data_IF_675706504357
#
_entry.id   IF_675706504357
#
_cell.length_a   1.000
_cell.length_b   1.000
_cell.length_c   1.000
_cell.angle_alpha   90.00
_cell.angle_beta   90.00
_cell.angle_gamma   90.00
#
_symmetry.space_group_name_H-M   'P 1'
#
loop_
_entity.id
_entity.type
_entity.pdbx_description
1 polymer ?
2 non-polymer ?
3 non-polymer ?
4 non-polymer ?
5 water ?
#
# COMPACT_ATOMS: atom_id res chain seq x y z
N UNK A 15 -29.43 4.67 23.77
CA UNK A 15 -28.21 5.49 23.79
C UNK A 15 -26.93 4.70 24.10
N UNK A 16 -25.83 5.21 23.58
CA UNK A 16 -24.50 4.65 23.82
C UNK A 16 -23.63 5.82 24.26
N UNK A 17 -23.33 5.88 25.55
CA UNK A 17 -22.56 6.97 26.12
C UNK A 17 -21.19 6.50 26.62
N UNK A 18 -20.70 5.37 26.10
CA UNK A 18 -19.47 4.78 26.62
C UNK A 18 -18.28 5.73 26.44
N UNK A 19 -18.07 6.25 25.24
CA UNK A 19 -16.81 6.93 24.98
C UNK A 19 -16.80 8.37 25.50
N UNK A 20 -17.95 9.04 25.48
CA UNK A 20 -18.08 10.34 26.12
C UNK A 20 -17.76 10.21 27.61
N UNK A 22 -14.66 9.44 29.81
CA UNK A 22 -13.27 9.03 30.03
C UNK A 22 -12.36 10.14 29.52
N UNK A 23 -11.38 10.55 30.32
CA UNK A 23 -10.56 11.71 29.97
C UNK A 23 -9.07 11.41 30.01
N UNK A 24 -8.69 10.14 29.98
CA UNK A 24 -7.28 9.74 30.03
C UNK A 24 -7.03 8.74 28.92
N UNK A 25 -6.59 9.25 27.78
CA UNK A 25 -6.16 8.40 26.69
C UNK A 25 -5.57 9.27 25.61
N UNK A 26 -4.74 8.64 24.77
CA UNK A 26 -4.15 9.36 23.65
C UNK A 26 -4.30 8.49 22.40
N UNK A 27 -4.55 9.13 21.27
CA UNK A 27 -4.99 8.42 20.07
C UNK A 27 -4.20 8.93 18.87
N UNK A 28 -3.62 8.00 18.11
CA UNK A 28 -2.79 8.35 16.95
C UNK A 28 -3.29 7.61 15.72
N UNK A 29 -3.21 8.28 14.59
CA UNK A 29 -3.46 7.65 13.30
C UNK A 29 -2.22 6.87 12.90
N UNK A 30 -2.41 5.65 12.39
CA UNK A 30 -1.31 4.85 11.83
C UNK A 30 -1.58 4.64 10.34
N UNK A 31 -0.66 5.07 9.49
CA UNK A 31 -0.81 4.95 8.04
C UNK A 31 0.30 4.05 7.54
N UNK A 32 -0.07 2.99 6.81
CA UNK A 32 0.86 2.01 6.29
C UNK A 32 0.69 1.92 4.78
N UNK A 33 1.80 1.74 4.06
CA UNK A 33 1.70 1.49 2.62
C UNK A 33 1.41 0.03 2.31
N UNK A 34 1.60 -0.84 3.28
CA UNK A 34 1.74 -2.27 3.03
C UNK A 34 0.58 -3.01 3.67
N UNK A 35 -0.13 -3.77 2.86
CA UNK A 35 -1.15 -4.66 3.40
C UNK A 35 -0.50 -5.81 4.16
N UNK A 36 0.69 -6.25 3.74
CA UNK A 36 1.40 -7.32 4.45
C UNK A 36 1.74 -6.92 5.87
N UNK A 37 2.18 -5.68 6.08
CA UNK A 37 2.51 -5.23 7.43
C UNK A 37 1.29 -5.29 8.34
N UNK A 38 0.13 -4.84 7.84
CA UNK A 38 -1.11 -4.92 8.61
C UNK A 38 -1.41 -6.36 9.01
N UNK A 39 -1.34 -7.29 8.04
CA UNK A 39 -1.58 -8.71 8.34
C UNK A 39 -0.61 -9.21 9.40
N UNK A 40 0.67 -8.87 9.24
CA UNK A 40 1.68 -9.29 10.20
C UNK A 40 1.42 -8.70 11.58
N UNK A 41 0.94 -7.45 11.63
CA UNK A 41 0.65 -6.81 12.89
C UNK A 41 -0.49 -7.51 13.61
N UNK A 42 -1.55 -7.85 12.88
CA UNK A 42 -2.66 -8.56 13.47
C UNK A 42 -2.22 -9.92 13.99
N UNK A 43 -1.36 -10.60 13.23
CA UNK A 43 -0.96 -11.98 13.56
C UNK A 43 -0.11 -12.03 14.82
N UNK A 44 0.84 -11.11 14.97
CA UNK A 44 1.82 -11.19 16.04
C UNK A 44 1.70 -10.09 17.08
N UNK A 45 0.78 -9.14 16.89
CA UNK A 45 0.52 -8.08 17.86
C UNK A 45 1.78 -7.24 18.11
N UNK A 46 2.39 -6.78 17.01
CA UNK A 46 3.55 -5.90 17.03
C UNK A 46 3.41 -4.87 15.92
N UNK A 47 4.15 -3.77 16.05
CA UNK A 47 4.19 -2.72 15.05
C UNK A 47 5.56 -2.06 15.09
N UNK A 48 5.86 -1.30 14.04
CA UNK A 48 7.01 -0.42 14.02
C UNK A 48 6.65 0.75 13.12
N UNK A 49 7.01 1.96 13.55
CA UNK A 49 6.76 3.15 12.76
C UNK A 49 8.10 3.66 12.25
N UNK A 50 8.11 4.89 11.72
CA UNK A 50 9.36 5.55 11.39
C UNK A 50 10.11 5.89 12.68
N UNK A 51 11.34 6.40 12.51
CA UNK A 51 12.12 6.85 13.65
C UNK A 51 11.36 7.90 14.46
N UNK A 52 10.95 9.00 13.82
CA UNK A 52 10.26 10.04 14.61
C UNK A 52 8.87 9.57 15.04
N UNK A 53 8.20 8.74 14.23
CA UNK A 53 6.93 8.18 14.66
C UNK A 53 7.06 7.36 15.93
N UNK A 54 7.98 6.40 15.92
CA UNK A 54 8.28 5.63 17.12
C UNK A 54 8.55 6.55 18.31
N UNK A 55 9.33 7.62 18.10
CA UNK A 55 9.63 8.53 19.20
C UNK A 55 8.37 9.19 19.73
N UNK A 56 7.49 9.63 18.83
CA UNK A 56 6.22 10.24 19.26
C UNK A 56 5.40 9.25 20.06
N UNK A 57 5.24 8.03 19.54
CA UNK A 57 4.44 7.03 20.23
C UNK A 57 5.08 6.64 21.56
N UNK A 58 6.42 6.52 21.57
CA UNK A 58 7.12 6.11 22.78
C UNK A 58 6.92 7.13 23.89
N UNK A 59 7.01 8.43 23.55
CA UNK A 59 6.81 9.47 24.54
C UNK A 59 5.39 9.42 25.09
N UNK A 60 4.40 9.27 24.20
CA UNK A 60 3.01 9.18 24.66
C UNK A 60 2.81 7.99 25.58
N UNK A 61 3.35 6.82 25.20
CA UNK A 61 3.14 5.63 26.03
C UNK A 61 3.79 5.77 27.39
N UNK A 62 5.02 6.27 27.43
CA UNK A 62 5.71 6.37 28.71
C UNK A 62 5.06 7.42 29.61
N UNK A 63 4.69 8.57 29.03
CA UNK A 63 4.04 9.62 29.80
C UNK A 63 2.68 9.19 30.34
N UNK A 64 2.02 8.24 29.67
CA UNK A 64 0.68 7.86 30.11
C UNK A 64 0.75 7.06 31.41
N UNK A 65 1.79 6.26 31.57
CA UNK A 65 2.04 5.48 32.78
C UNK A 65 0.79 4.71 33.22
N UNK A 66 0.33 3.84 32.31
CA UNK A 66 -0.76 2.94 32.61
C UNK A 66 -2.11 3.56 32.95
N UNK A 67 -2.18 4.89 33.09
CA UNK A 67 -3.40 5.55 33.54
C UNK A 67 -4.49 5.61 32.47
N UNK A 68 -4.23 5.06 31.29
CA UNK A 68 -5.20 5.06 30.22
C UNK A 68 -4.55 4.61 28.93
N UNK A 69 -5.35 4.33 27.91
CA UNK A 69 -4.82 3.67 26.71
C UNK A 69 -4.18 4.63 25.72
N UNK A 70 -3.23 4.11 24.96
CA UNK A 70 -2.78 4.74 23.72
C UNK A 70 -3.39 3.96 22.57
N UNK A 71 -4.30 4.58 21.82
CA UNK A 71 -5.02 3.89 20.76
C UNK A 71 -4.40 4.23 19.40
N UNK A 72 -4.32 3.22 18.54
CA UNK A 72 -3.78 3.34 17.19
C UNK A 72 -4.91 3.04 16.21
N UNK A 73 -5.21 4.00 15.36
CA UNK A 73 -6.23 3.86 14.33
C UNK A 73 -5.52 3.58 13.02
N UNK A 74 -5.66 2.36 12.49
CA UNK A 74 -4.86 1.92 11.33
C UNK A 74 -5.60 2.18 10.02
N UNK A 75 -4.86 2.65 9.01
CA UNK A 75 -5.40 2.84 7.66
C UNK A 75 -4.29 2.62 6.64
N UNK A 76 -4.55 1.80 5.63
CA UNK A 76 -3.59 1.62 4.54
C UNK A 76 -3.72 2.79 3.58
N UNK A 77 -2.61 3.46 3.30
CA UNK A 77 -2.56 4.57 2.36
C UNK A 77 -3.27 4.20 1.07
N UNK A 78 -4.14 5.08 0.59
CA UNK A 78 -4.85 4.85 -0.67
C UNK A 78 -6.04 3.90 -0.59
N UNK A 79 -6.28 3.27 0.56
CA UNK A 79 -7.35 2.28 0.62
C UNK A 79 -8.73 2.88 0.77
N UNK A 80 -8.84 4.16 1.10
CA UNK A 80 -10.13 4.79 1.33
C UNK A 80 -10.83 4.39 2.60
N UNK A 81 -10.26 3.51 3.42
CA UNK A 81 -10.91 3.13 4.67
C UNK A 81 -9.87 2.95 5.77
N UNK A 82 -10.35 3.01 7.02
CA UNK A 82 -9.59 2.54 8.17
C UNK A 82 -9.84 1.05 8.34
N UNK A 83 -8.83 0.33 8.83
CA UNK A 83 -8.94 -1.12 8.90
C UNK A 83 -8.96 -1.65 10.33
N UNK A 84 -8.81 -0.82 11.34
CA UNK A 84 -9.03 -1.29 12.68
C UNK A 84 -8.35 -0.42 13.71
N UNK A 85 -8.35 -0.93 14.94
CA UNK A 85 -7.89 -0.21 16.12
C UNK A 85 -7.05 -1.17 16.94
N UNK A 86 -5.92 -0.68 17.43
CA UNK A 86 -5.10 -1.42 18.35
C UNK A 86 -4.69 -0.51 19.49
N UNK A 87 -4.34 -1.13 20.60
CA UNK A 87 -3.81 -0.43 21.76
C UNK A 87 -2.31 -0.70 21.82
N UNK A 88 -1.52 0.34 22.03
CA UNK A 88 -0.12 0.18 22.33
C UNK A 88 0.05 -0.53 23.67
N UNK A 89 1.00 -1.48 23.72
CA UNK A 89 1.17 -2.36 24.88
C UNK A 89 2.62 -2.45 25.34
N UNK A 90 3.50 -1.61 24.85
CA UNK A 90 4.89 -1.64 25.30
C UNK A 90 5.55 -0.35 24.84
N UNK A 91 6.63 0.01 25.51
CA UNK A 91 7.48 1.03 24.96
C UNK A 91 8.18 0.50 23.72
N UNK A 92 8.84 1.39 23.00
CA UNK A 92 9.57 1.00 21.80
C UNK A 92 10.92 0.40 22.19
N UNK A 93 11.18 -0.80 21.69
CA UNK A 93 12.51 -1.39 21.72
C UNK A 93 13.16 -1.06 20.38
N UNK A 94 14.19 -0.22 20.39
CA UNK A 94 14.72 0.32 19.14
C UNK A 94 15.76 -0.58 18.48
N UNK A 95 16.25 -1.62 19.15
CA UNK A 95 17.31 -2.46 18.62
C UNK A 95 16.76 -3.87 18.51
N UNK A 96 16.15 -4.18 17.37
CA UNK A 96 15.56 -5.49 17.15
C UNK A 96 15.92 -5.96 15.77
N UNK A 97 15.52 -7.20 15.47
CA UNK A 97 15.82 -7.80 14.18
C UNK A 97 15.34 -6.91 13.04
N UNK A 98 16.23 -6.64 12.10
CA UNK A 98 15.87 -5.77 10.98
C UNK A 98 15.17 -6.58 9.90
N UNK A 99 14.54 -5.87 8.96
CA UNK A 99 13.96 -6.55 7.80
C UNK A 99 12.71 -7.37 8.04
N UNK A 100 12.01 -7.21 9.16
CA UNK A 100 10.80 -7.99 9.37
C UNK A 100 9.59 -7.38 8.69
N UNK A 101 9.65 -6.14 8.24
CA UNK A 101 8.52 -5.44 7.67
C UNK A 101 8.69 -5.24 6.16
N UNK A 102 7.71 -4.57 5.57
CA UNK A 102 7.71 -4.28 4.13
C UNK A 102 9.05 -3.72 3.68
N UNK A 103 9.45 -2.59 4.25
CA UNK A 103 10.73 -1.96 3.98
C UNK A 103 11.74 -2.37 5.05
N UNK A 104 12.91 -2.83 4.60
CA UNK A 104 13.88 -3.45 5.50
C UNK A 104 14.53 -2.48 6.46
N UNK A 105 14.26 -1.19 6.35
CA UNK A 105 14.93 -0.19 7.17
C UNK A 105 14.05 0.41 8.26
N UNK A 106 12.97 -0.27 8.67
CA UNK A 106 12.29 0.11 9.90
C UNK A 106 13.15 -0.38 11.07
N UNK A 107 13.35 0.48 12.05
CA UNK A 107 14.22 0.18 13.19
C UNK A 107 13.40 0.06 14.47
N UNK A 108 13.17 -1.17 14.92
CA UNK A 108 12.61 -1.37 16.24
C UNK A 108 11.25 -2.05 16.18
N UNK A 109 10.58 -2.06 17.34
CA UNK A 109 9.38 -2.85 17.48
C UNK A 109 8.71 -2.45 18.78
N UNK A 110 7.38 -2.44 18.79
CA UNK A 110 6.66 -2.37 20.06
C UNK A 110 5.47 -3.30 19.97
N UNK A 111 4.95 -3.67 21.15
CA UNK A 111 3.79 -4.54 21.22
C UNK A 111 2.51 -3.74 21.10
N UNK A 112 1.52 -4.34 20.45
CA UNK A 112 0.17 -3.81 20.40
C UNK A 112 -0.77 -4.96 20.70
N UNK A 113 -2.02 -4.60 20.97
CA UNK A 113 -3.10 -5.58 21.02
C UNK A 113 -4.18 -5.06 20.08
N UNK A 114 -4.43 -5.78 18.99
CA UNK A 114 -5.50 -5.39 18.10
C UNK A 114 -6.82 -5.60 18.82
N UNK A 115 -7.58 -4.52 18.92
CA UNK A 115 -8.82 -4.51 19.69
C UNK A 115 -10.03 -4.65 18.77
N UNK A 116 -9.86 -4.36 17.49
CA UNK A 116 -10.99 -4.21 16.58
C UNK A 116 -10.47 -4.22 15.15
N UNK A 117 -10.95 -5.16 14.34
CA UNK A 117 -10.47 -5.36 12.97
C UNK A 117 -11.68 -5.32 12.05
N UNK A 118 -11.96 -4.16 11.47
CA UNK A 118 -12.90 -4.13 10.35
C UNK A 118 -12.70 -2.84 9.55
N UNK A 119 -13.17 -2.89 8.31
CA UNK A 119 -13.01 -1.76 7.41
C UNK A 119 -14.10 -0.73 7.67
N UNK A 120 -13.70 0.53 7.78
CA UNK A 120 -14.62 1.63 8.02
C UNK A 120 -14.32 2.67 6.95
N UNK A 121 -15.24 2.90 6.00
CA UNK A 121 -14.96 3.82 4.89
C UNK A 121 -14.66 5.21 5.40
N UNK A 122 -13.81 5.92 4.64
CA UNK A 122 -13.49 7.31 4.97
C UNK A 122 -14.73 8.20 4.96
N UNK A 123 -15.78 7.82 4.23
CA UNK A 123 -17.00 8.62 4.19
C UNK A 123 -17.64 8.73 5.56
N UNK A 124 -17.55 7.68 6.37
CA UNK A 124 -18.11 7.72 7.72
C UNK A 124 -17.35 8.64 8.66
N UNK A 125 -16.18 9.12 8.26
CA UNK A 125 -15.30 9.85 9.18
C UNK A 125 -14.81 11.20 8.66
N UNK A 126 -14.97 11.52 7.37
CA UNK A 126 -14.35 12.72 6.80
C UNK A 126 -14.89 14.01 7.39
N UNK A 127 -16.03 13.99 8.07
CA UNK A 127 -16.59 15.21 8.64
C UNK A 127 -16.06 15.51 10.03
N UNK A 128 -15.24 14.63 10.61
CA UNK A 128 -14.51 14.91 11.83
C UNK A 128 -13.18 15.55 11.46
N UNK A 129 -12.92 16.74 11.98
CA UNK A 129 -11.73 17.49 11.60
C UNK A 129 -10.84 17.68 12.81
N UNK A 130 -9.54 17.85 12.55
CA UNK A 130 -8.53 17.89 13.59
C UNK A 130 -8.05 19.33 13.73
N UNK A 131 -8.46 19.98 14.81
CA UNK A 131 -8.03 21.36 15.03
C UNK A 131 -6.52 21.47 15.23
N UNK A 132 -5.84 20.37 15.55
CA UNK A 132 -4.39 20.42 15.68
C UNK A 132 -3.69 20.16 14.37
N UNK A 133 -4.44 19.93 13.28
CA UNK A 133 -3.88 19.68 11.95
C UNK A 133 -4.60 20.54 10.91
N UNK A 134 -4.67 21.85 11.17
CA UNK A 134 -5.27 22.82 10.23
C UNK A 134 -6.72 22.48 9.89
N UNK A 135 -7.45 21.85 10.82
CA UNK A 135 -8.84 21.48 10.60
C UNK A 135 -9.02 20.54 9.42
N UNK A 136 -7.94 19.87 8.99
CA UNK A 136 -8.07 18.87 7.95
C UNK A 136 -8.87 17.68 8.46
N UNK A 137 -9.62 17.01 7.58
CA UNK A 137 -10.35 15.81 7.99
C UNK A 137 -9.42 14.77 8.57
N UNK A 138 -9.89 14.06 9.61
CA UNK A 138 -9.09 13.02 10.24
C UNK A 138 -8.67 11.97 9.22
N UNK A 139 -9.43 11.83 8.13
CA UNK A 139 -9.13 10.90 7.05
C UNK A 139 -8.06 11.42 6.10
N UNK A 140 -7.52 12.61 6.34
CA UNK A 140 -6.44 13.18 5.54
C UNK A 140 -5.14 13.28 6.34
N UNK A 141 -4.96 12.40 7.33
CA UNK A 141 -3.85 12.48 8.26
C UNK A 141 -2.67 11.67 7.78
N UNK A 142 -1.48 12.11 8.17
CA UNK A 142 -0.23 11.39 7.99
C UNK A 142 0.01 10.44 9.17
N UNK A 143 1.02 9.58 9.01
CA UNK A 143 1.36 8.58 10.01
C UNK A 143 1.73 9.23 11.35
N UNK A 144 1.17 8.68 12.43
CA UNK A 144 1.32 9.13 13.83
C UNK A 144 0.85 10.56 14.06
N UNK A 145 -0.03 11.08 13.20
CA UNK A 145 -0.84 12.23 13.57
C UNK A 145 -1.60 11.94 14.86
N UNK A 146 -1.42 12.77 15.89
CA UNK A 146 -2.23 12.57 17.09
C UNK A 146 -3.62 13.22 16.91
N UNK A 147 -4.61 12.63 17.56
CA UNK A 147 -6.01 13.05 17.46
C UNK A 147 -6.43 13.63 18.82
N UNK A 148 -6.98 14.84 18.86
CA UNK A 148 -7.42 15.39 20.16
C UNK A 148 -8.53 14.53 20.74
N UNK A 149 -8.52 14.39 22.07
CA UNK A 149 -9.36 13.37 22.72
C UNK A 149 -10.82 13.53 22.35
N UNK A 150 -11.32 14.77 22.31
CA UNK A 150 -12.74 14.97 22.01
C UNK A 150 -13.09 14.52 20.59
N UNK A 151 -12.16 14.66 19.63
CA UNK A 151 -12.40 14.08 18.30
C UNK A 151 -12.23 12.57 18.31
N UNK A 152 -11.22 12.07 19.04
CA UNK A 152 -11.02 10.62 19.12
C UNK A 152 -12.28 9.90 19.61
N UNK A 153 -12.96 10.47 20.62
CA UNK A 153 -14.17 9.83 21.12
C UNK A 153 -15.20 9.69 20.01
N UNK A 154 -15.32 10.70 19.15
CA UNK A 154 -16.29 10.63 18.05
C UNK A 154 -15.89 9.57 17.03
N UNK A 155 -14.60 9.50 16.72
CA UNK A 155 -14.08 8.51 15.77
C UNK A 155 -14.32 7.09 16.30
N UNK A 156 -13.93 6.85 17.55
CA UNK A 156 -14.10 5.52 18.12
C UNK A 156 -15.57 5.10 18.12
N UNK A 157 -16.49 6.03 18.41
CA UNK A 157 -17.90 5.67 18.42
C UNK A 157 -18.35 5.23 17.04
N UNK A 158 -17.95 5.96 15.99
CA UNK A 158 -18.38 5.61 14.65
C UNK A 158 -17.79 4.27 14.21
N UNK A 159 -16.53 4.02 14.56
CA UNK A 159 -15.91 2.75 14.18
C UNK A 159 -16.60 1.59 14.91
N UNK A 160 -16.83 1.74 16.21
CA UNK A 160 -17.42 0.67 16.99
C UNK A 160 -18.84 0.35 16.55
N UNK A 161 -19.51 1.27 15.86
CA UNK A 161 -20.91 1.06 15.49
C UNK A 161 -21.13 0.99 13.99
N UNK A 162 -20.09 0.89 13.18
CA UNK A 162 -20.29 0.70 11.76
C UNK A 162 -20.60 -0.76 11.47
N UNK A 163 -21.56 -1.00 10.58
CA UNK A 163 -21.99 -2.35 10.23
C UNK A 163 -21.92 -2.60 8.73
N UNK B 16 21.65 -1.47 -23.67
CA UNK B 16 21.11 -1.19 -25.00
C UNK B 16 20.95 -2.47 -25.82
N UNK B 17 21.38 -3.60 -25.25
CA UNK B 17 21.10 -4.92 -25.83
C UNK B 17 19.68 -5.40 -25.55
N UNK B 18 18.81 -4.54 -25.01
CA UNK B 18 17.53 -4.96 -24.45
C UNK B 18 16.38 -4.20 -25.11
N UNK B 19 15.33 -4.94 -25.49
CA UNK B 19 14.08 -4.35 -25.97
C UNK B 19 14.31 -3.43 -27.16
N UNK B 20 15.26 -3.81 -28.01
CA UNK B 20 15.50 -3.03 -29.22
C UNK B 20 14.48 -3.34 -30.31
N UNK B 21 13.79 -4.48 -30.24
CA UNK B 21 12.77 -4.87 -31.23
C UNK B 21 11.48 -5.21 -30.51
N UNK B 22 10.65 -4.19 -30.28
CA UNK B 22 9.31 -4.35 -29.74
C UNK B 22 8.35 -3.43 -30.51
N UNK B 23 8.25 -3.68 -31.81
CA UNK B 23 7.60 -2.75 -32.73
C UNK B 23 6.18 -2.41 -32.31
N UNK B 24 5.41 -3.41 -31.86
CA UNK B 24 4.00 -3.21 -31.56
C UNK B 24 3.67 -3.37 -30.07
N UNK B 25 4.65 -3.25 -29.19
CA UNK B 25 4.41 -3.50 -27.78
C UNK B 25 3.44 -2.50 -27.16
N UNK B 26 2.81 -2.95 -26.08
CA UNK B 26 2.03 -2.10 -25.20
C UNK B 26 2.47 -2.36 -23.76
N UNK B 27 2.58 -1.31 -22.95
CA UNK B 27 3.25 -1.41 -21.66
C UNK B 27 2.40 -0.72 -20.60
N UNK B 28 2.20 -1.41 -19.46
CA UNK B 28 1.34 -0.93 -18.38
C UNK B 28 2.09 -0.98 -17.05
N UNK B 29 1.85 0.03 -16.21
CA UNK B 29 2.32 0.00 -14.83
C UNK B 29 1.45 -0.97 -14.04
N UNK B 30 2.08 -1.79 -13.19
CA UNK B 30 1.35 -2.66 -12.27
C UNK B 30 1.75 -2.26 -10.86
N UNK B 31 0.75 -1.98 -10.02
CA UNK B 31 1.01 -1.65 -8.62
C UNK B 31 0.51 -2.78 -7.73
N UNK B 32 1.16 -2.91 -6.58
CA UNK B 32 0.69 -3.84 -5.55
C UNK B 32 0.86 -3.19 -4.20
N UNK B 33 -0.07 -3.50 -3.29
CA UNK B 33 0.04 -3.16 -1.87
C UNK B 33 0.64 -4.31 -1.06
N UNK B 34 1.17 -5.33 -1.72
CA UNK B 34 1.55 -6.58 -1.04
C UNK B 34 2.81 -7.14 -1.68
N UNK B 35 3.91 -7.16 -0.92
CA UNK B 35 5.11 -7.85 -1.38
C UNK B 35 4.87 -9.34 -1.52
N UNK B 36 4.09 -9.91 -0.59
CA UNK B 36 3.70 -11.32 -0.69
C UNK B 36 3.07 -11.65 -2.05
N UNK B 37 2.14 -10.82 -2.52
CA UNK B 37 1.54 -11.08 -3.84
C UNK B 37 2.58 -11.05 -4.96
N UNK B 38 3.53 -10.12 -4.90
CA UNK B 38 4.60 -10.08 -5.90
C UNK B 38 5.40 -11.38 -5.84
N UNK B 39 5.71 -11.85 -4.64
CA UNK B 39 6.48 -13.08 -4.52
C UNK B 39 5.72 -14.26 -5.09
N UNK B 40 4.41 -14.30 -4.86
CA UNK B 40 3.57 -15.37 -5.41
C UNK B 40 3.49 -15.26 -6.93
N UNK B 41 3.39 -14.04 -7.44
CA UNK B 41 3.39 -13.81 -8.88
C UNK B 41 4.67 -14.33 -9.51
N UNK B 42 5.81 -14.08 -8.87
CA UNK B 42 7.10 -14.52 -9.41
C UNK B 42 7.18 -16.04 -9.36
N UNK B 43 6.70 -16.65 -8.26
CA UNK B 43 6.80 -18.09 -8.11
C UNK B 43 5.95 -18.82 -9.14
N UNK B 44 4.72 -18.36 -9.38
CA UNK B 44 3.77 -19.10 -10.18
C UNK B 44 3.44 -18.46 -11.52
N UNK B 45 4.04 -17.32 -11.84
CA UNK B 45 3.85 -16.69 -13.16
C UNK B 45 2.38 -16.42 -13.44
N UNK B 46 1.71 -15.75 -12.49
CA UNK B 46 0.32 -15.35 -12.61
C UNK B 46 0.15 -14.00 -11.93
N UNK B 47 -0.91 -13.29 -12.29
CA UNK B 47 -1.25 -12.05 -11.62
C UNK B 47 -2.75 -11.85 -11.68
N UNK B 48 -3.23 -10.86 -10.94
CA UNK B 48 -4.62 -10.44 -10.96
C UNK B 48 -4.63 -8.99 -10.48
N UNK B 49 -5.37 -8.13 -11.19
CA UNK B 49 -5.53 -6.72 -10.84
C UNK B 49 -6.93 -6.48 -10.26
N UNK B 50 -7.33 -5.22 -10.17
CA UNK B 50 -8.73 -4.91 -9.86
C UNK B 50 -9.62 -5.34 -11.02
N UNK B 51 -10.94 -5.22 -10.83
CA UNK B 51 -11.84 -5.53 -11.94
C UNK B 51 -11.58 -4.62 -13.12
N UNK B 52 -11.55 -3.30 -12.87
CA UNK B 52 -11.34 -2.36 -13.96
C UNK B 52 -9.94 -2.48 -14.56
N UNK B 53 -8.94 -2.81 -13.74
CA UNK B 53 -7.60 -3.01 -14.28
C UNK B 53 -7.49 -4.26 -15.14
N UNK B 54 -8.12 -5.36 -14.68
CA UNK B 54 -8.14 -6.59 -15.47
C UNK B 54 -8.73 -6.34 -16.84
N UNK B 55 -9.84 -5.61 -16.89
CA UNK B 55 -10.50 -5.31 -18.16
C UNK B 55 -9.60 -4.52 -19.09
N UNK B 56 -8.84 -3.57 -18.54
CA UNK B 56 -7.93 -2.78 -19.38
C UNK B 56 -6.83 -3.66 -19.95
N UNK B 57 -6.25 -4.54 -19.14
CA UNK B 57 -5.18 -5.41 -19.62
C UNK B 57 -5.73 -6.47 -20.57
N UNK B 58 -6.89 -7.02 -20.25
CA UNK B 58 -7.56 -7.98 -21.12
C UNK B 58 -7.79 -7.40 -22.51
N UNK B 59 -8.40 -6.21 -22.57
CA UNK B 59 -8.62 -5.51 -23.84
C UNK B 59 -7.32 -5.34 -24.61
N UNK B 60 -6.27 -4.87 -23.93
CA UNK B 60 -4.99 -4.68 -24.61
C UNK B 60 -4.43 -6.00 -25.13
N UNK B 61 -4.50 -7.06 -24.31
CA UNK B 61 -3.93 -8.34 -24.73
C UNK B 61 -4.70 -8.92 -25.92
N UNK B 62 -6.04 -8.89 -25.86
CA UNK B 62 -6.84 -9.44 -26.95
C UNK B 62 -6.63 -8.65 -28.23
N UNK B 63 -6.69 -7.32 -28.17
CA UNK B 63 -6.53 -6.49 -29.36
C UNK B 63 -5.17 -6.68 -29.98
N UNK B 64 -4.18 -7.05 -29.16
CA UNK B 64 -2.85 -7.33 -29.66
C UNK B 64 -2.86 -8.53 -30.60
N UNK B 65 -3.72 -9.52 -30.31
CA UNK B 65 -3.87 -10.71 -31.15
C UNK B 65 -2.52 -11.35 -31.45
N UNK B 66 -1.62 -11.35 -30.47
CA UNK B 66 -0.31 -11.94 -30.62
C UNK B 66 0.66 -11.20 -31.52
N UNK B 67 0.26 -10.03 -32.07
CA UNK B 67 1.14 -9.27 -32.96
C UNK B 67 2.36 -8.68 -32.25
N UNK B 68 2.30 -8.54 -30.93
CA UNK B 68 3.41 -8.01 -30.18
C UNK B 68 3.19 -8.23 -28.70
N UNK B 69 4.14 -7.84 -27.86
CA UNK B 69 4.07 -8.16 -26.44
C UNK B 69 3.39 -7.09 -25.60
N UNK B 70 2.72 -7.54 -24.54
CA UNK B 70 2.23 -6.65 -23.49
C UNK B 70 3.19 -6.80 -22.32
N UNK B 71 3.90 -5.74 -21.98
CA UNK B 71 4.85 -5.76 -20.87
C UNK B 71 4.23 -5.13 -19.63
N UNK B 72 4.70 -5.55 -18.45
CA UNK B 72 4.13 -5.12 -17.18
C UNK B 72 5.26 -4.64 -16.29
N UNK B 73 5.20 -3.40 -15.85
CA UNK B 73 6.23 -2.80 -15.01
C UNK B 73 5.72 -2.82 -13.57
N UNK B 74 6.28 -3.69 -12.74
CA UNK B 74 5.76 -3.91 -11.41
C UNK B 74 6.43 -2.98 -10.39
N UNK B 75 5.62 -2.43 -9.47
CA UNK B 75 6.12 -1.60 -8.39
C UNK B 75 5.21 -1.77 -7.17
N UNK B 76 5.81 -1.92 -6.00
CA UNK B 76 5.06 -2.01 -4.75
C UNK B 76 4.84 -0.61 -4.20
N UNK B 77 3.59 -0.26 -3.95
CA UNK B 77 3.26 1.08 -3.46
C UNK B 77 4.09 1.46 -2.24
N UNK B 78 4.64 2.67 -2.27
CA UNK B 78 5.42 3.16 -1.16
C UNK B 78 6.82 2.58 -1.03
N UNK B 79 7.22 1.67 -1.92
CA UNK B 79 8.54 1.06 -1.78
C UNK B 79 9.68 1.95 -2.28
N UNK B 80 9.38 2.99 -3.04
CA UNK B 80 10.42 3.81 -3.59
C UNK B 80 11.16 3.22 -4.77
N UNK B 81 10.74 2.06 -5.27
CA UNK B 81 11.42 1.44 -6.40
C UNK B 81 10.45 0.58 -7.19
N UNK B 82 10.79 0.38 -8.46
CA UNK B 82 10.21 -0.66 -9.26
C UNK B 82 10.89 -1.99 -8.94
N UNK B 83 10.15 -3.09 -9.09
CA UNK B 83 10.70 -4.36 -8.68
C UNK B 83 10.84 -5.37 -9.81
N UNK B 84 10.42 -5.02 -11.04
CA UNK B 84 10.79 -5.85 -12.16
C UNK B 84 9.81 -5.72 -13.31
N UNK B 85 9.91 -6.67 -14.24
CA UNK B 85 9.24 -6.61 -15.52
C UNK B 85 8.73 -8.00 -15.85
N UNK B 86 7.48 -8.09 -16.29
CA UNK B 86 6.92 -9.35 -16.77
C UNK B 86 6.17 -9.09 -18.07
N UNK B 87 5.90 -10.17 -18.79
CA UNK B 87 5.06 -10.12 -19.98
C UNK B 87 3.74 -10.82 -19.71
N UNK B 88 2.65 -10.18 -20.13
CA UNK B 88 1.34 -10.80 -20.06
C UNK B 88 1.30 -11.98 -21.02
N UNK B 89 0.76 -13.12 -20.56
CA UNK B 89 0.87 -14.35 -21.34
C UNK B 89 -0.47 -15.03 -21.57
N UNK B 90 -1.57 -14.38 -21.22
CA UNK B 90 -2.88 -14.97 -21.42
C UNK B 90 -3.92 -13.88 -21.21
N UNK B 91 -5.12 -14.12 -21.75
CA UNK B 91 -6.26 -13.30 -21.41
C UNK B 91 -6.66 -13.54 -19.96
N UNK B 92 -7.56 -12.70 -19.47
CA UNK B 92 -8.00 -12.79 -18.09
C UNK B 92 -9.09 -13.84 -17.99
N UNK B 93 -8.97 -14.71 -16.99
CA UNK B 93 -10.01 -15.64 -16.61
C UNK B 93 -10.68 -15.07 -15.36
N UNK B 94 -11.95 -14.71 -15.47
CA UNK B 94 -12.64 -14.04 -14.36
C UNK B 94 -13.25 -15.02 -13.37
N UNK B 95 -13.16 -16.32 -13.61
CA UNK B 95 -13.80 -17.32 -12.74
C UNK B 95 -12.75 -18.35 -12.33
N UNK B 96 -12.03 -18.04 -11.23
CA UNK B 96 -10.95 -18.88 -10.73
C UNK B 96 -11.09 -18.98 -9.22
N UNK B 97 -10.23 -19.79 -8.61
CA UNK B 97 -10.28 -19.98 -7.17
C UNK B 97 -10.17 -18.65 -6.45
N UNK B 98 -11.01 -18.46 -5.45
CA UNK B 98 -10.98 -17.23 -4.67
C UNK B 98 -9.97 -17.37 -3.53
N UNK B 99 -9.56 -16.22 -3.00
CA UNK B 99 -8.72 -16.18 -1.82
C UNK B 99 -7.29 -16.67 -1.99
N UNK B 100 -6.74 -16.60 -3.20
CA UNK B 100 -5.37 -17.09 -3.37
C UNK B 100 -4.32 -16.02 -3.09
N UNK B 101 -4.71 -14.75 -3.03
CA UNK B 101 -3.79 -13.64 -2.82
C UNK B 101 -3.90 -13.12 -1.39
N UNK B 102 -3.13 -12.07 -1.11
CA UNK B 102 -3.09 -11.50 0.24
C UNK B 102 -4.48 -11.11 0.73
N UNK B 103 -5.29 -10.54 -0.14
CA UNK B 103 -6.67 -10.20 0.19
C UNK B 103 -7.63 -10.95 -0.72
N UNK B 104 -8.86 -11.15 -0.23
CA UNK B 104 -9.89 -11.83 -1.00
C UNK B 104 -10.55 -10.97 -2.07
N UNK B 105 -10.29 -9.67 -2.11
CA UNK B 105 -10.90 -8.78 -3.09
C UNK B 105 -10.38 -8.97 -4.52
N UNK B 106 -9.45 -9.88 -4.79
CA UNK B 106 -8.92 -10.05 -6.13
C UNK B 106 -9.59 -11.27 -6.79
N UNK B 107 -10.28 -11.02 -7.88
CA UNK B 107 -11.08 -12.04 -8.55
C UNK B 107 -10.51 -12.28 -9.94
N UNK B 108 -10.17 -13.52 -10.23
CA UNK B 108 -9.66 -13.88 -11.54
C UNK B 108 -8.16 -14.01 -11.58
N UNK B 109 -7.64 -14.21 -12.80
CA UNK B 109 -6.24 -14.54 -12.94
C UNK B 109 -5.87 -14.44 -14.41
N UNK B 110 -4.64 -14.02 -14.69
CA UNK B 110 -4.05 -14.24 -16.00
C UNK B 110 -2.60 -14.64 -15.81
N UNK B 111 -2.04 -15.26 -16.85
CA UNK B 111 -0.67 -15.73 -16.81
C UNK B 111 0.29 -14.60 -17.16
N UNK B 112 1.47 -14.65 -16.54
CA UNK B 112 2.56 -13.75 -16.88
C UNK B 112 3.82 -14.58 -17.04
N UNK B 113 4.86 -13.94 -17.56
CA UNK B 113 6.20 -14.48 -17.56
C UNK B 113 7.14 -13.38 -17.07
N UNK B 114 7.71 -13.57 -15.89
CA UNK B 114 8.64 -12.58 -15.37
C UNK B 114 9.95 -12.64 -16.15
N UNK B 115 10.46 -11.47 -16.54
CA UNK B 115 11.69 -11.33 -17.31
C UNK B 115 12.81 -10.77 -16.46
N UNK B 116 12.54 -9.72 -15.69
CA UNK B 116 13.50 -9.18 -14.74
C UNK B 116 12.86 -9.16 -13.35
N UNK B 117 13.57 -9.68 -12.36
CA UNK B 117 13.25 -9.45 -10.96
C UNK B 117 14.41 -8.68 -10.38
N UNK B 118 14.20 -7.39 -10.12
CA UNK B 118 15.28 -6.54 -9.62
C UNK B 118 14.72 -5.19 -9.18
N UNK B 119 15.25 -4.67 -8.08
CA UNK B 119 14.80 -3.37 -7.61
C UNK B 119 15.56 -2.27 -8.33
N UNK B 120 14.83 -1.34 -8.92
CA UNK B 120 15.39 -0.16 -9.56
C UNK B 120 14.85 1.06 -8.83
N UNK B 121 15.69 1.87 -8.20
CA UNK B 121 15.19 3.05 -7.48
C UNK B 121 14.40 3.97 -8.40
N UNK B 122 13.37 4.60 -7.83
CA UNK B 122 12.60 5.58 -8.61
C UNK B 122 13.47 6.73 -9.11
N UNK B 123 14.58 7.01 -8.44
CA UNK B 123 15.47 8.09 -8.91
C UNK B 123 15.95 7.82 -10.34
N UNK B 124 16.18 6.56 -10.69
CA UNK B 124 16.63 6.20 -12.03
C UNK B 124 15.54 6.41 -13.06
N UNK B 125 14.27 6.50 -12.65
CA UNK B 125 13.17 6.55 -13.59
C UNK B 125 12.36 7.83 -13.54
N UNK B 126 12.53 8.68 -12.51
CA UNK B 126 11.55 9.72 -12.26
C UNK B 126 11.55 10.82 -13.32
N UNK B 127 12.60 10.92 -14.12
CA UNK B 127 12.65 11.97 -15.13
C UNK B 127 11.95 11.59 -16.43
N UNK B 128 11.36 10.40 -16.50
CA UNK B 128 10.55 9.98 -17.64
C UNK B 128 9.09 10.34 -17.37
N UNK B 129 8.52 11.19 -18.23
CA UNK B 129 7.19 11.70 -17.99
C UNK B 129 6.22 11.13 -19.01
N UNK B 130 4.97 11.00 -18.59
CA UNK B 130 3.93 10.38 -19.40
C UNK B 130 3.08 11.48 -20.02
N UNK B 131 3.28 11.72 -21.32
CA UNK B 131 2.44 12.71 -22.00
C UNK B 131 0.95 12.36 -21.93
N UNK B 132 0.61 11.09 -21.71
CA UNK B 132 -0.80 10.73 -21.59
C UNK B 132 -1.30 10.84 -20.16
N UNK B 133 -0.44 11.20 -19.22
CA UNK B 133 -0.82 11.33 -17.82
C UNK B 133 -0.38 12.71 -17.32
N UNK B 134 -0.87 13.76 -17.98
CA UNK B 134 -0.63 15.14 -17.58
C UNK B 134 0.86 15.42 -17.38
N UNK B 135 1.69 14.74 -18.16
CA UNK B 135 3.14 14.87 -18.07
C UNK B 135 3.69 14.54 -16.68
N UNK B 136 2.99 13.67 -15.91
CA UNK B 136 3.49 13.29 -14.60
C UNK B 136 4.62 12.26 -14.70
N UNK B 137 5.55 12.26 -13.75
CA UNK B 137 6.63 11.27 -13.78
C UNK B 137 6.09 9.84 -13.82
N UNK B 138 6.85 8.96 -14.47
CA UNK B 138 6.37 7.58 -14.60
C UNK B 138 6.26 6.93 -13.23
N UNK B 139 7.03 7.42 -12.26
CA UNK B 139 7.06 6.89 -10.90
C UNK B 139 5.89 7.37 -10.05
N UNK B 140 4.99 8.17 -10.62
CA UNK B 140 3.80 8.68 -9.95
C UNK B 140 2.56 8.14 -10.64
N UNK B 141 2.61 6.88 -11.05
CA UNK B 141 1.51 6.30 -11.78
C UNK B 141 0.68 5.40 -10.86
N UNK B 142 -0.57 5.20 -11.27
CA UNK B 142 -1.50 4.30 -10.62
C UNK B 142 -1.53 2.95 -11.35
N UNK B 143 -2.24 1.98 -10.75
CA UNK B 143 -2.28 0.61 -11.29
C UNK B 143 -2.84 0.60 -12.70
N UNK B 144 -2.16 -0.10 -13.61
CA UNK B 144 -2.56 -0.28 -15.02
C UNK B 144 -2.63 1.04 -15.79
N UNK B 145 -1.87 2.02 -15.35
CA UNK B 145 -1.58 3.18 -16.19
C UNK B 145 -0.80 2.73 -17.42
N UNK B 146 -1.30 3.05 -18.62
CA UNK B 146 -0.56 2.66 -19.81
C UNK B 146 0.55 3.65 -20.09
N UNK B 147 1.68 3.14 -20.55
CA UNK B 147 2.87 3.94 -20.84
C UNK B 147 3.01 4.10 -22.35
N UNK B 148 3.19 5.31 -22.87
CA UNK B 148 3.49 5.45 -24.30
C UNK B 148 4.74 4.67 -24.66
N UNK B 149 4.74 4.12 -25.89
CA UNK B 149 5.74 3.11 -26.26
C UNK B 149 7.16 3.67 -26.22
N UNK B 150 7.36 4.91 -26.69
CA UNK B 150 8.70 5.48 -26.64
C UNK B 150 9.19 5.68 -25.21
N UNK B 151 8.30 6.13 -24.31
CA UNK B 151 8.68 6.23 -22.89
C UNK B 151 8.83 4.85 -22.28
N UNK B 152 7.98 3.91 -22.68
CA UNK B 152 8.06 2.55 -22.16
C UNK B 152 9.39 1.91 -22.53
N UNK B 153 9.83 2.13 -23.78
CA UNK B 153 11.13 1.62 -24.20
C UNK B 153 12.24 2.15 -23.30
N UNK B 154 12.21 3.45 -22.97
CA UNK B 154 13.23 4.01 -22.10
C UNK B 154 13.23 3.33 -20.72
N UNK B 155 12.04 3.16 -20.13
CA UNK B 155 11.97 2.53 -18.81
C UNK B 155 12.49 1.11 -18.86
N UNK B 156 11.99 0.31 -19.82
CA UNK B 156 12.42 -1.08 -19.97
C UNK B 156 13.93 -1.20 -20.09
N UNK B 157 14.56 -0.33 -20.90
CA UNK B 157 16.01 -0.40 -21.06
C UNK B 157 16.71 -0.02 -19.77
N UNK B 158 16.21 0.99 -19.07
CA UNK B 158 16.86 1.41 -17.83
C UNK B 158 16.80 0.27 -16.81
N UNK B 159 15.64 -0.37 -16.70
CA UNK B 159 15.48 -1.48 -15.77
C UNK B 159 16.41 -2.62 -16.15
N UNK B 160 16.37 -3.03 -17.42
CA UNK B 160 17.20 -4.14 -17.89
C UNK B 160 18.67 -3.93 -17.53
N UNK B 161 19.19 -2.73 -17.78
CA UNK B 161 20.62 -2.48 -17.65
C UNK B 161 21.06 -2.06 -16.25
N UNK B 162 20.13 -1.79 -15.34
CA UNK B 162 20.52 -1.27 -14.03
C UNK B 162 21.33 -2.30 -13.25
N UNK B 163 22.37 -1.84 -12.57
CA UNK B 163 23.24 -2.74 -11.81
C UNK B 163 23.32 -2.36 -10.33
X LIG C 1 4.89 -15.53 8.64
X LIG C 1 5.70 -14.45 9.19
X LIG C 1 5.75 -16.65 8.27
X LIG C 1 4.21 -15.05 7.43
X LIG C 1 3.88 -15.95 9.61
X LIG D 1 -6.56 7.22 2.16
X LIG D 1 -6.75 7.15 0.71
X LIG D 1 -5.12 7.42 2.44
X LIG D 1 -7.31 8.35 2.72
X LIG D 1 -7.08 6.00 2.76
X LIG E 1 2.37 9.26 5.62
X LIG E 1 3.20 8.07 5.42
X LIG E 1 2.90 10.38 4.81
X LIG E 1 2.41 9.64 7.03
X LIG E 1 0.99 8.96 5.22
X LIG F 1 5.77 -1.36 9.67
X LIG F 1 4.97 0.68 8.35
X LIG F 1 4.92 2.20 8.24
X LIG F 1 4.45 4.10 7.03
X LIG F 1 4.86 4.90 8.09
X LIG F 1 5.31 4.26 9.23
X LIG F 1 5.67 0.08 9.49
X LIG F 1 4.41 -0.05 7.48
X LIG F 1 4.48 2.78 7.12
X LIG F 1 5.32 2.94 9.27
X LIG G 1 6.32 4.62 -4.73
X LIG G 1 6.66 5.39 -5.93
X LIG G 1 7.05 3.35 -4.80
X LIG G 1 6.76 5.31 -3.53
X LIG G 1 4.86 4.40 -4.70
X LIG H 1 -2.59 2.31 -7.12
X LIG H 1 -1.27 2.95 -6.94
X LIG H 1 -2.88 2.18 -8.54
X LIG H 1 -3.67 3.15 -6.59
X LIG H 1 -2.61 0.97 -6.47
X LIG I 1 -2.89 -9.53 -6.50
X LIG I 1 -2.81 -7.03 -6.12
X LIG I 1 -3.16 -5.62 -6.56
X LIG I 1 -3.16 -3.37 -6.18
X LIG I 1 -3.85 -3.15 -7.37
X LIG I 1 -4.20 -4.26 -8.15
X LIG I 1 -3.21 -8.18 -6.91
X LIG I 1 -2.19 -7.21 -5.04
X LIG I 1 -2.82 -4.60 -5.81
X LIG I 1 -3.83 -5.45 -7.71
X LIG J 1 -10.77 -8.01 1.65
X LIG J 1 -10.55 -8.33 0.31
X LIG J 1 -9.57 -8.58 2.44
X LIG J 1 -9.33 -7.86 3.60
X LIG J 1 -9.90 -10.06 2.73
X LIG J 1 -8.71 -10.62 3.21
#
# INVERSE_FOLDING_TARGET
MGSSYHHHHHHSSGENLYFQHMKHGRVFIIKSYSEDDIHRSIKYNIWCSTEHGNKRLDAAYRSMNGKGPVYLLFSVNGSGHFCGVAEMKSAVDYNTCAGVWSQDKWKGRFDVRWIFVKDVPNSQLRHIRLENNENKPVTNSRDTQEVPLEKAKQVLKIIASYKHTTS
MGSSYHHHHHHSSGENLYFQHMKHGRVFIIKSYSEDDIHRSIKYNIWCSTEHGNKRLDAAYRSMNGKGPVYLLFSVNGSGHFCGVAEMKSAVDYNTCAGVWSQDKWKGRFDVRWIFVKDVPNSQLRHIRLENNENKPVTNSRDTQEVPLEKAKQVLKIIASYKHTTS
SO4 S O1 O2 O3 O4
SO4 S O1 O2 O3 O4
SO4 S O1 O2 O3 O4
IQL C01 C03 C05 C07 C08 C09 N02 N04 N06 N10
SO4 S O1 O2 O3 O4
SO4 S O1 O2 O3 O4
IQL C01 C03 C05 C07 C08 C09 N02 N04 N06 N10
GOL C1 O1 C2 O2 C3 O3
#
